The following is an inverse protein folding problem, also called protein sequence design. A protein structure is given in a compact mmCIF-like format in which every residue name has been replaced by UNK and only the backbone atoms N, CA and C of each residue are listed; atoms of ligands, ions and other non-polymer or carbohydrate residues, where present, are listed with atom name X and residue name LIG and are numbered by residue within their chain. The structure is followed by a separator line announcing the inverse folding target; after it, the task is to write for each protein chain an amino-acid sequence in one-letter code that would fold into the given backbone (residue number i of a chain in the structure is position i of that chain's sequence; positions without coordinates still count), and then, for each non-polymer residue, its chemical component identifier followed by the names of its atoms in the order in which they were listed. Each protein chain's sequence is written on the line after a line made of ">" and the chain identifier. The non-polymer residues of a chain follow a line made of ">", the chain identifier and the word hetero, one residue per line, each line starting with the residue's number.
data_IF_315214914462
#
_entry.id   IF_315214914462
#
_cell.length_a   1.000
_cell.length_b   1.000
_cell.length_c   1.000
_cell.angle_alpha   90.00
_cell.angle_beta   90.00
_cell.angle_gamma   90.00
#
_symmetry.space_group_name_H-M   'P 1'
#
loop_
_entity.id
_entity.type
_entity.pdbx_description
1 polymer ?
#
# COMPACT_ATOMS: atom_id res chain seq x y z
N UNK A 1 -21.07 11.48 -11.50
CA UNK A 1 -20.69 10.82 -9.69
C UNK A 1 -21.54 9.62 -10.08
N UNK A 2 -21.36 8.52 -9.98
CA UNK A 2 -21.77 7.28 -9.47
C UNK A 2 -22.87 7.74 -8.24
N UNK A 3 -24.26 7.47 -7.77
CA UNK A 3 -24.85 7.88 -7.04
C UNK A 3 -25.83 5.99 -6.53
N UNK A 4 -25.94 5.50 -5.61
CA UNK A 4 -26.52 4.46 -5.12
C UNK A 4 -26.09 3.57 -5.09
N UNK A 5 -26.66 1.97 -5.35
CA UNK A 5 -25.58 0.81 -5.25
C UNK A 5 -24.26 0.20 -6.10
N UNK A 6 -24.78 1.13 -7.92
CA UNK A 6 -23.50 1.06 -8.15
C UNK A 6 -22.23 2.08 -7.83
N UNK A 7 -22.43 2.70 -6.87
CA UNK A 7 -21.08 3.55 -6.11
C UNK A 7 -20.63 2.54 -5.16
N UNK A 8 -21.21 1.32 -4.71
CA UNK A 8 -20.25 0.62 -3.44
C UNK A 8 -19.17 -0.52 -4.35
N UNK A 9 -17.99 -0.46 -4.74
CA UNK A 9 -17.11 -1.44 -5.62
C UNK A 9 -16.61 -2.20 -3.81
N UNK A 10 -15.96 -3.13 -4.97
CA UNK A 10 -15.41 -4.63 -4.31
C UNK A 10 -14.02 -4.05 -4.56
N UNK A 11 -12.86 -4.18 -3.56
CA UNK A 11 -11.34 -4.31 -3.74
C UNK A 11 -10.68 -5.33 -4.08
N UNK A 12 -11.05 -6.17 -5.20
CA UNK A 12 -10.47 -7.28 -5.29
C UNK A 12 -9.10 -7.09 -6.42
N UNK A 13 -8.29 -8.05 -6.63
CA UNK A 13 -6.94 -7.41 -6.82
C UNK A 13 -7.22 -7.92 -8.52
N UNK A 14 -6.43 -7.04 -9.54
CA UNK A 14 -6.69 -7.19 -10.90
C UNK A 14 -6.44 -8.74 -11.21
N UNK A 15 -5.27 -9.11 -10.63
CA UNK A 15 -4.75 -10.67 -10.73
C UNK A 15 -3.97 -11.18 -9.61
N UNK A 16 -4.34 -12.36 -8.95
CA UNK A 16 -4.19 -13.44 -8.11
C UNK A 16 -2.69 -12.82 -7.36
N UNK A 17 -1.55 -12.80 -8.37
CA UNK A 17 -0.43 -12.14 -7.91
C UNK A 17 0.38 -10.69 -8.48
N UNK A 18 -0.65 -10.05 -8.84
CA UNK A 18 -0.64 -8.81 -9.41
C UNK A 18 -1.59 -7.58 -8.72
N UNK A 19 -2.31 -8.01 -7.53
CA UNK A 19 -2.59 -6.60 -6.73
C UNK A 19 -2.13 -5.77 -5.90
N UNK A 20 -0.87 -6.38 -5.64
CA UNK A 20 0.65 -4.99 -5.10
C UNK A 20 1.57 -4.95 -5.84
N UNK A 21 1.90 -3.70 -6.30
CA UNK A 21 3.63 -3.67 -7.01
C UNK A 21 3.93 -2.94 -6.48
N UNK A 22 5.48 -3.16 -6.85
CA UNK A 22 6.45 -2.25 -5.90
C UNK A 22 7.91 -1.31 -6.98
N UNK A 23 8.25 -0.80 -6.96
CA UNK A 23 9.15 0.21 -7.36
C UNK A 23 10.22 0.70 -6.62
N UNK A 24 11.20 1.38 -7.33
CA UNK A 24 11.93 2.57 -6.46
C UNK A 24 10.91 4.13 -6.90
N UNK A 25 11.46 4.67 -6.16
CA UNK A 25 10.92 5.71 -5.92
C UNK A 25 10.91 6.97 -7.21
N UNK A 26 11.52 6.60 -7.63
CA UNK A 26 12.24 7.48 -9.38
C UNK A 26 11.31 6.51 -10.31
N UNK A 27 10.38 5.64 -10.26
CA UNK A 27 9.52 5.12 -11.64
C UNK A 27 8.56 5.76 -12.14
N UNK A 28 8.90 5.58 -13.35
CA UNK A 28 7.09 6.61 -13.46
C UNK A 28 5.88 6.38 -13.25
N UNK A 29 5.23 7.23 -12.76
CA UNK A 29 4.23 7.46 -11.99
C UNK A 29 2.76 6.50 -12.99
N UNK A 30 1.80 5.58 -12.30
CA UNK A 30 0.61 5.65 -13.55
C UNK A 30 -0.22 6.67 -13.65
N UNK A 31 -0.65 6.93 -14.50
CA UNK A 31 -1.43 8.00 -14.83
C UNK A 31 -3.03 7.82 -15.25
N UNK A 32 -3.82 6.57 -14.88
CA UNK A 32 -4.86 5.66 -15.14
C UNK A 32 -4.86 4.94 -14.37
N UNK A 33 -6.31 4.07 -14.50
CA UNK A 33 -6.40 2.96 -13.19
C UNK A 33 -6.53 1.60 -14.37
N UNK A 34 -6.19 1.93 -15.85
CA UNK A 34 -6.53 0.54 -16.66
C UNK A 34 -5.03 0.33 -17.72
N UNK A 35 -4.46 1.43 -17.94
CA UNK A 35 -3.15 1.29 -18.46
C UNK A 35 -2.00 0.57 -17.46
N UNK A 36 -1.58 -0.59 -18.80
CA UNK A 36 -0.34 -1.51 -17.87
C UNK A 36 0.62 -0.78 -17.46
N UNK A 37 1.23 -1.13 -16.31
CA UNK A 37 2.15 -0.86 -15.59
C UNK A 37 3.78 -0.97 -16.58
N UNK A 38 4.72 -0.23 -16.47
CA UNK A 38 5.89 -0.62 -17.14
C UNK A 38 6.50 -1.68 -16.02
N UNK A 39 7.21 -2.80 -17.19
CA UNK A 39 7.74 -3.85 -16.77
C UNK A 39 8.75 -3.68 -16.00
N UNK A 40 9.65 -2.47 -15.17
CA UNK A 40 9.92 -2.06 -14.24
C UNK A 40 9.34 -2.28 -12.90
N UNK A 41 7.53 -2.28 -12.78
CA UNK A 41 7.18 -2.74 -11.09
C UNK A 41 7.13 -4.14 -11.48
N UNK A 42 7.46 -4.67 -10.16
CA UNK A 42 7.75 -5.98 -9.07
C UNK A 42 6.62 -6.16 -8.99
N UNK A 43 6.06 -7.79 -9.32
CA UNK A 43 4.56 -7.56 -8.14
C UNK A 43 4.62 -8.89 -6.86
N UNK A 44 4.31 -8.17 -6.09
CA UNK A 44 4.50 -7.99 -4.50
C UNK A 44 3.36 -9.22 -4.36
N UNK A 45 3.48 -10.47 -4.92
CA UNK A 45 2.94 -11.92 -4.56
C UNK A 45 1.66 -11.66 -3.93
N UNK A 46 1.11 -12.62 -3.48
CA UNK A 46 -0.60 -13.06 -2.86
C UNK A 46 -0.61 -12.00 -1.00
N UNK A 47 -1.60 -11.11 -1.83
CA UNK A 47 -2.28 -10.61 -0.41
C UNK A 47 -3.46 -11.86 -0.21
N UNK A 48 -3.26 -11.38 1.57
CA UNK A 48 -4.30 -12.15 2.40
C UNK A 48 -6.05 -12.08 1.69
N UNK A 49 -6.94 -12.83 2.55
CA UNK A 49 -8.32 -12.39 2.11
C UNK A 49 -9.05 -11.05 2.64
N UNK A 50 -8.25 -10.63 3.58
CA UNK A 50 -8.74 -9.77 4.18
C UNK A 50 -8.17 -8.16 3.27
N UNK A 51 -8.37 -8.62 2.31
CA UNK A 51 -7.57 -7.25 1.43
C UNK A 51 -6.53 -6.29 2.08
N UNK A 52 -6.41 -5.18 1.54
CA UNK A 52 -6.04 -3.80 1.63
C UNK A 52 -6.91 -3.05 2.51
N UNK A 53 -6.49 -2.73 3.58
CA UNK A 53 -7.06 -1.52 4.63
C UNK A 53 -6.43 0.16 4.20
N UNK A 54 -7.05 1.08 3.82
CA UNK A 54 -6.40 2.42 4.24
C UNK A 54 -6.95 2.80 5.26
N UNK A 55 -6.25 3.31 5.80
CA UNK A 55 -6.64 4.32 6.92
C UNK A 55 -5.97 5.79 6.80
N UNK A 56 -6.97 6.93 6.69
CA UNK A 56 -6.50 8.13 6.84
C UNK A 56 -6.83 8.72 8.49
N UNK A 57 -5.51 9.60 9.19
CA UNK A 57 -5.60 10.20 10.15
C UNK A 57 -5.36 11.51 10.07
N UNK A 58 -5.99 12.32 10.39
CA UNK A 58 -5.90 13.49 10.67
C UNK A 58 -6.07 14.41 12.30
N UNK A 59 -4.91 15.23 12.33
CA UNK A 59 -5.24 15.73 13.98
C UNK A 59 -5.06 16.92 13.74
N UNK A 60 -5.99 17.45 14.96
CA UNK A 60 -6.17 19.02 14.39
C UNK A 60 -6.30 19.59 16.06
N UNK A 61 -5.50 20.79 16.39
CA UNK A 61 -5.13 21.45 17.43
C UNK A 61 -6.01 22.79 17.14
N UNK A 62 -6.95 23.11 18.30
CA UNK A 62 -7.72 24.25 18.55
C UNK A 62 -6.53 25.01 19.18
N UNK A 63 -6.47 26.13 18.56
CA UNK A 63 -6.14 27.06 19.49
C UNK A 63 -7.40 28.40 20.17
N UNK A 64 -7.42 28.14 21.29
CA UNK A 64 -8.36 29.20 22.10
C UNK A 64 -8.16 30.46 21.99
N UNK A 65 -8.70 31.50 22.33
CA UNK A 65 -8.28 32.79 22.37
C UNK A 65 -9.01 33.03 24.24
N UNK A 66 -7.94 33.78 24.97
CA UNK A 66 -8.19 34.33 26.30
C UNK A 66 -9.68 34.86 26.29
N UNK A 67 -10.70 33.65 27.32
CA UNK A 67 -11.66 33.98 27.06
C UNK A 67 -12.34 32.71 26.69
N UNK A 68 -11.98 31.55 25.78
CA UNK A 68 -12.34 30.36 25.99
C UNK A 68 -13.23 29.86 24.92
N UNK A 69 -13.06 30.89 23.68
CA UNK A 69 -13.34 30.88 22.55
C UNK A 69 -12.36 30.16 21.34
N UNK A 70 -12.50 29.21 20.39
CA UNK A 70 -11.62 28.91 19.78
C UNK A 70 -11.17 29.80 18.60
N UNK A 71 -10.31 30.22 18.42
CA UNK A 71 -9.95 31.30 17.49
C UNK A 71 -9.19 31.08 16.46
N UNK A 72 -9.04 29.49 16.16
CA UNK A 72 -7.80 28.93 14.83
C UNK A 72 -7.98 27.42 15.02
N UNK A 73 -8.25 26.79 14.11
CA UNK A 73 -7.89 25.01 13.77
C UNK A 73 -6.28 25.19 13.27
N UNK A 74 -5.51 24.20 13.72
CA UNK A 74 -4.01 24.20 13.16
C UNK A 74 -4.43 22.15 12.87
N UNK A 75 -3.92 21.98 11.47
CA UNK A 75 -3.55 20.91 11.28
C UNK A 75 -2.52 20.30 11.51
N UNK A 76 -2.34 19.36 12.99
CA UNK A 76 -1.06 19.02 13.60
C UNK A 76 -0.17 18.04 12.37
N UNK A 77 -1.52 16.77 12.32
CA UNK A 77 -0.95 15.80 11.86
C UNK A 77 -1.88 15.45 10.47
N UNK A 78 -1.68 14.39 9.24
CA UNK A 78 -2.10 13.87 8.31
C UNK A 78 -1.24 12.65 7.79
N UNK A 79 -1.70 11.42 8.05
CA UNK A 79 -1.07 10.49 7.56
C UNK A 79 -2.28 9.14 7.10
N UNK A 80 -1.46 8.59 6.29
CA UNK A 80 -2.39 7.72 5.33
C UNK A 80 -1.48 6.63 5.04
N UNK A 81 -1.73 5.18 5.69
CA UNK A 81 -1.30 4.07 6.22
C UNK A 81 -2.33 3.12 5.21
N UNK A 82 -1.72 2.16 4.75
CA UNK A 82 -2.28 1.02 4.15
C UNK A 82 -1.50 -0.52 4.64
N UNK A 83 -2.58 -1.13 5.14
CA UNK A 83 -2.47 -2.39 6.45
C UNK A 83 -2.82 -3.60 5.48
N UNK A 84 -2.03 -4.49 5.04
CA UNK A 84 -2.39 -5.74 4.53
C UNK A 84 -1.59 -7.29 4.86
N UNK A 85 -1.88 -8.29 4.36
CA UNK A 85 -1.11 -9.27 4.85
C UNK A 85 -0.45 -10.08 3.61
N UNK A 86 1.13 -10.37 3.77
CA UNK A 86 1.51 -11.13 2.24
C UNK A 86 1.60 -12.78 2.98
N UNK A 87 1.13 -13.25 2.12
CA UNK A 87 0.95 -15.12 1.62
C UNK A 87 2.12 -15.79 1.65
N UNK A 88 3.25 -14.97 0.87
CA UNK A 88 4.32 -15.52 0.07
C UNK A 88 5.09 -15.77 0.97
N UNK A 89 5.47 -16.60 1.90
CA UNK A 89 6.85 -16.95 2.48
C UNK A 89 8.11 -16.87 2.46
N UNK A 90 7.81 -17.31 0.72
CA UNK A 90 9.18 -17.98 0.02
C UNK A 90 9.84 -17.18 -0.80
N UNK A 91 8.96 -16.02 -0.67
CA UNK A 91 9.17 -15.29 -2.74
C UNK A 91 10.44 -14.42 -2.11
N UNK A 92 11.35 -14.32 -2.57
CA UNK A 92 12.69 -13.45 -2.45
C UNK A 92 12.89 -11.74 -2.13
N UNK A 93 11.44 -11.43 -3.53
CA UNK A 93 11.59 -10.43 -3.66
C UNK A 93 10.68 -9.60 -2.49
N UNK A 94 9.42 -10.59 -2.53
CA UNK A 94 8.53 -9.99 -0.93
C UNK A 94 9.73 -9.89 0.48
N UNK A 95 10.83 -10.63 0.69
CA UNK A 95 11.09 -10.36 1.23
C UNK A 95 12.40 -10.02 1.66
N UNK A 96 12.69 -9.65 0.60
CA UNK A 96 13.92 -8.49 0.22
C UNK A 96 12.83 -7.20 0.42
N UNK A 97 11.82 -6.90 0.33
CA UNK A 97 10.63 -5.94 0.52
C UNK A 97 10.71 -5.82 2.31
N UNK A 98 10.32 -6.45 2.47
CA UNK A 98 9.72 -6.67 4.05
C UNK A 98 11.18 -6.55 5.07
N UNK A 99 11.96 -7.22 4.54
CA UNK A 99 13.59 -7.14 5.20
C UNK A 99 14.69 -6.26 5.19
N UNK A 100 14.50 -5.64 3.63
CA UNK A 100 15.24 -4.97 2.92
C UNK A 100 16.09 -6.03 2.33
N UNK A 101 16.90 -5.59 1.49
CA UNK A 101 17.16 -5.89 0.41
C UNK A 101 18.76 -6.68 0.60
N UNK A 102 19.75 -5.96 2.19
CA UNK A 102 21.14 -6.88 2.03
C UNK A 102 20.83 -7.45 3.66
N UNK A 103 19.94 -8.01 3.79
CA UNK A 103 19.00 -9.05 4.59
C UNK A 103 18.71 -10.26 4.45
N UNK A 104 18.36 -10.42 2.59
CA UNK A 104 17.87 -11.50 2.00
C UNK A 104 19.03 -11.92 0.97
N UNK A 105 19.43 -13.51 1.44
CA UNK A 105 20.33 -14.02 0.69
C UNK A 105 19.73 -15.39 0.01
N UNK A 106 19.89 -15.51 -1.34
CA UNK A 106 19.27 -16.16 -2.04
C UNK A 106 21.10 -17.07 -2.73
N UNK A 107 21.22 -18.20 -2.36
CA UNK A 107 22.40 -19.22 -2.80
C UNK A 107 21.76 -20.26 -3.12
N UNK A 108 21.71 -21.19 -4.42
CA UNK A 108 21.37 -22.48 -4.72
C UNK A 108 19.57 -22.66 -4.25
N UNK A 109 18.72 -21.65 -4.52
CA UNK A 109 17.55 -21.82 -4.12
C UNK A 109 17.41 -22.13 -2.39
N UNK A 110 18.62 -21.58 -1.38
CA UNK A 110 17.93 -21.63 0.19
C UNK A 110 18.06 -19.94 -0.40
N UNK A 111 16.86 -19.50 0.65
CA UNK A 111 16.84 -18.11 1.16
C UNK A 111 17.13 -17.67 2.62
N UNK A 112 17.77 -17.55 2.27
CA UNK A 112 18.24 -16.55 4.30
C UNK A 112 17.65 -15.40 4.45
N UNK A 113 17.09 -15.26 5.44
CA UNK A 113 16.51 -13.77 6.00
C UNK A 113 17.90 -12.99 7.21
N UNK A 114 17.63 -12.25 7.33
CA UNK A 114 18.61 -10.95 8.60
C UNK A 114 17.77 -10.90 8.52
N UNK A 115 17.12 -11.08 10.35
CA UNK A 115 16.23 -9.96 10.96
C UNK A 115 17.25 -8.84 11.51
N UNK A 116 17.13 -8.12 11.32
CA UNK A 116 17.91 -6.98 11.69
C UNK A 116 16.84 -5.38 12.39
N UNK A 117 17.40 -4.13 13.01
CA UNK A 117 16.57 -3.30 13.70
C UNK A 117 16.51 -2.39 12.31
N UNK A 118 17.54 -2.42 11.35
CA UNK A 118 17.45 -1.54 9.94
C UNK A 118 15.83 -1.50 9.22
N UNK A 119 15.01 -0.03 9.37
CA UNK A 119 14.35 -0.32 8.29
C UNK A 119 14.26 -0.10 6.99
N UNK A 120 13.41 -0.90 6.02
CA UNK A 120 13.95 -1.54 4.95
C UNK A 120 13.52 -0.18 4.15
N UNK A 121 14.45 0.09 2.76
CA UNK A 121 14.60 1.39 1.74
C UNK A 121 12.89 1.54 1.83
N UNK A 122 12.52 2.68 1.29
CA UNK A 122 11.41 3.30 0.75
C UNK A 122 11.26 3.03 -0.49
N UNK A 123 9.79 2.80 -1.12
CA UNK A 123 9.62 2.36 -2.07
C UNK A 123 8.38 3.19 -2.85
N UNK A 124 8.41 3.13 -4.23
CA UNK A 124 6.40 3.01 -4.97
C UNK A 124 6.08 2.21 -5.01
N UNK A 125 4.62 2.03 -4.45
CA UNK A 125 3.72 0.97 -4.56
C UNK A 125 2.42 0.91 -5.14
N UNK A 126 1.83 0.36 -5.73
CA UNK A 126 1.02 0.26 -6.85
C UNK A 126 -0.23 -0.64 -6.52
N UNK A 127 -1.17 -0.37 -5.82
CA UNK A 127 -2.51 -1.27 -5.51
C UNK A 127 -3.72 -1.59 -7.00
N UNK A 128 -3.41 -2.41 -7.52
CA UNK A 128 -4.15 -2.86 -8.70
C UNK A 128 -5.10 -3.38 -8.23
N UNK A 129 -6.56 -3.00 -8.07
CA UNK A 129 -8.03 -3.50 -7.86
C UNK A 129 -9.21 -3.61 -8.93
N UNK A 130 -9.74 -4.54 -9.23
CA UNK A 130 -10.88 -4.48 -10.02
C UNK A 130 -11.69 -5.04 -9.44
N UNK A 131 -13.16 -4.40 -10.07
CA UNK A 131 -15.02 -4.61 -9.03
C UNK A 131 -15.72 -4.62 -10.55
N UNK A 132 -15.96 -6.05 -10.86
CA UNK A 132 -16.25 -6.08 -12.05
C UNK A 132 -15.59 -5.54 -13.07
N UNK A 133 -16.19 -4.41 -13.99
CA UNK A 133 -15.78 -4.06 -14.98
C UNK A 133 -14.85 -2.65 -14.61
N UNK A 134 -14.96 -2.35 -13.21
CA UNK A 134 -14.56 -1.15 -12.55
C UNK A 134 -12.99 -1.24 -11.94
N UNK A 135 -12.44 -0.34 -12.97
CA UNK A 135 -10.55 -0.51 -12.11
C UNK A 135 -10.51 0.39 -10.98
N UNK A 136 -10.10 -0.08 -10.23
CA UNK A 136 -9.71 0.65 -9.32
C UNK A 136 -7.83 0.85 -8.72
N UNK A 137 -7.28 2.00 -8.80
CA UNK A 137 -5.65 1.52 -8.84
C UNK A 137 -5.49 2.88 -8.02
N UNK A 138 -4.98 2.39 -6.63
CA UNK A 138 -3.94 3.27 -5.60
C UNK A 138 -2.28 3.65 -5.84
N UNK A 139 -2.07 4.84 -5.76
CA UNK A 139 -0.81 4.80 -6.39
C UNK A 139 0.21 5.56 -5.13
N UNK A 140 1.10 4.93 -4.95
CA UNK A 140 2.21 5.87 -3.26
C UNK A 140 3.37 5.97 -4.29
N UNK A 141 3.75 6.95 -3.91
CA UNK A 141 5.09 7.68 -4.58
C UNK A 141 6.35 7.39 -3.69
N UNK A 142 5.87 7.56 -2.01
CA UNK A 142 6.88 7.67 -1.62
C UNK A 142 6.78 6.24 -0.22
N UNK A 143 6.50 5.73 -0.32
CA UNK A 143 6.18 4.59 0.87
C UNK A 143 7.21 4.00 1.71
N UNK A 144 6.64 3.67 2.70
CA UNK A 144 7.83 3.31 4.14
C UNK A 144 6.40 2.00 4.64
N UNK A 145 7.51 0.73 3.98
CA UNK A 145 6.87 -0.35 4.69
C UNK A 145 7.43 -0.82 6.00
N UNK A 146 6.81 -1.27 6.68
CA UNK A 146 6.89 -1.78 8.50
C UNK A 146 6.31 -3.30 8.35
N UNK A 147 6.97 -4.27 9.35
CA UNK A 147 6.32 -5.33 9.64
C UNK A 147 5.40 -4.58 10.69
N UNK A 148 4.00 -4.77 10.80
CA UNK A 148 3.07 -4.57 12.00
C UNK A 148 2.38 -6.05 12.33
N UNK A 149 3.35 -6.86 13.32
CA UNK A 149 2.60 -7.91 13.85
C UNK A 149 3.73 -9.12 14.11
N UNK A 150 3.11 -10.38 14.69
CA UNK A 150 3.72 -11.43 14.79
C UNK A 150 3.62 -12.51 13.98
N UNK A 151 4.66 -13.06 13.55
CA UNK A 151 4.84 -14.00 12.42
C UNK A 151 4.18 -14.99 13.07
N UNK A 152 3.17 -15.57 12.65
CA UNK A 152 2.81 -17.18 13.39
C UNK A 152 2.99 -18.55 12.25
N UNK A 153 4.01 -19.24 12.69
CA UNK A 153 4.91 -20.72 12.34
C UNK A 153 3.29 -21.76 12.76
N UNK A 154 2.59 -22.01 12.29
CA UNK A 154 1.48 -22.96 12.58
C UNK A 154 0.99 -24.21 11.21
N UNK A 155 1.26 -25.55 11.71
CA UNK A 155 0.88 -26.37 10.73
C UNK A 155 0.12 -26.47 9.85
N UNK A 156 -1.48 -25.92 10.90
CA UNK A 156 -2.89 -25.97 10.11
C UNK A 156 -3.14 -24.34 9.22
N UNK A 157 -1.98 -23.72 9.53
CA UNK A 157 -2.33 -22.19 8.77
C UNK A 157 -1.19 -22.09 7.86
N UNK A 158 -1.14 -21.30 6.76
CA UNK A 158 -0.17 -20.63 6.25
C UNK A 158 0.88 -19.18 6.77
N UNK A 159 2.00 -19.04 6.57
CA UNK A 159 2.44 -17.98 7.34
C UNK A 159 2.45 -16.75 6.20
N UNK A 160 1.55 -16.06 7.34
CA UNK A 160 1.33 -14.57 6.62
C UNK A 160 2.28 -13.77 7.12
N UNK A 161 2.91 -12.49 6.53
CA UNK A 161 3.20 -11.37 7.01
C UNK A 161 2.59 -10.11 7.30
N UNK A 162 2.16 -9.42 7.97
CA UNK A 162 1.68 -7.97 8.62
C UNK A 162 2.38 -6.73 8.52
N UNK A 163 1.97 -6.04 6.75
CA UNK A 163 2.61 -4.80 6.59
C UNK A 163 1.93 -4.05 6.53
N UNK A 164 2.71 -2.83 7.30
CA UNK A 164 2.14 -1.56 7.21
C UNK A 164 3.02 -0.35 6.13
N UNK A 165 2.20 0.04 4.88
CA UNK A 165 2.88 1.39 4.51
C UNK A 165 2.23 2.53 4.41
N UNK A 166 3.55 2.90 5.29
CA UNK A 166 3.09 5.06 5.25
C UNK A 166 3.07 5.61 4.48
N UNK A 167 2.16 6.52 3.95
CA UNK A 167 2.54 7.39 2.57
C UNK A 167 2.94 8.46 3.08
N UNK A 168 4.44 8.43 2.30
CA UNK A 168 4.87 10.35 2.89
C UNK A 168 4.45 11.43 1.26
N UNK A 169 4.70 12.29 1.99
CA UNK A 169 3.97 12.99 0.49
C UNK A 169 5.45 14.18 -0.50
N UNK A 170 4.54 13.75 -1.77
CA UNK A 170 5.64 13.94 -3.20
C UNK A 170 6.46 15.62 -2.66
N UNK A 171 6.98 15.70 -3.70
CA UNK A 171 6.96 16.74 -3.84
C UNK A 171 6.06 17.97 -4.34
N UNK A 172 4.78 17.29 -4.64
CA UNK A 172 3.86 17.79 -4.38
C UNK A 172 2.69 17.92 -3.58
N UNK A 173 3.33 17.61 -2.41
CA UNK A 173 2.39 17.42 -0.94
C UNK A 173 1.50 16.35 -0.89
N UNK A 174 1.31 15.40 -2.62
CA UNK A 174 -0.04 14.33 -2.55
C UNK A 174 1.02 13.04 -1.97
N UNK A 175 0.11 12.29 -1.00
CA UNK A 175 0.54 10.79 -0.40
C UNK A 175 0.48 10.09 -0.90
N UNK A 176 -0.93 10.13 -1.67
CA UNK A 176 -1.59 8.85 -2.52
C UNK A 176 -2.14 9.35 -3.43
N UNK A 177 -2.39 8.80 -4.43
CA UNK A 177 -3.49 9.09 -5.48
C UNK A 177 -4.41 7.82 -5.54
N UNK A 178 -5.56 8.15 -6.21
CA UNK A 178 -6.90 6.96 -6.12
C UNK A 178 -7.12 7.43 -7.61
N UNK A 179 -6.94 6.57 -8.55
CA UNK A 179 -7.55 6.28 -9.94
C UNK A 179 -8.73 4.95 -10.07
N UNK A 180 -10.08 5.41 -10.70
CA UNK A 180 -11.11 5.02 -10.40
C UNK A 180 -11.45 5.23 -12.02
N UNK A 181 -11.70 4.08 -12.13
CA UNK A 181 -12.47 4.14 -14.08
C UNK A 181 -13.17 2.86 -14.19
N UNK A 182 -14.65 3.73 -14.02
CA UNK A 182 -16.37 2.67 -14.47
C UNK A 182 -16.61 3.15 -15.39
N UNK A 183 -16.66 2.17 -16.31
CA UNK A 183 -17.22 2.25 -17.95
C UNK A 183 -18.60 2.67 -18.06
N UNK A 184 -19.22 2.55 -16.89
CA UNK A 184 -20.82 2.54 -16.52
C UNK A 184 -20.95 4.29 -16.13
N UNK A 185 -20.05 4.69 -16.13
CA UNK A 185 -19.83 6.30 -15.39
C UNK A 185 -19.46 7.06 -16.99
N UNK A 186 -20.66 7.55 -17.77
CA UNK A 186 -20.02 9.05 -18.76
C UNK A 186 -20.81 9.75 -17.89
N UNK A 187 -19.61 11.23 -18.18
CA UNK A 187 -19.80 12.50 -17.35
C UNK A 187 -21.44 12.54 -17.61
#
# INVERSE_FOLDING_TARGET
>A
MATGTAAILTGSPVTATGGLLFGDSDIAAPTDAATALDPAWVKGGYIGEDGVTRTTDASDEKIRAWGGDVVKVVRTEHSITYTFQFLESANADVLKLIHGEDNVTVTAGKVKVNQTSKMPPRKAFVLDMLDSETHLREFIADGQLTTSGDVTFVHSDVIRYEVTIEAFPDANGVKAVSFIDDPVVTP
#
